data_IF_020808985834
#
_entry.id   IF_020808985834
#
_cell.length_a   1.000
_cell.length_b   1.000
_cell.length_c   1.000
_cell.angle_alpha   90.00
_cell.angle_beta   90.00
_cell.angle_gamma   90.00
#
_symmetry.space_group_name_H-M   'P 1'
#
loop_
_entity.id
_entity.type
_entity.pdbx_description
1 polymer ?
#
# COMPACT_ATOMS: atom_id res chain seq x y z
N UNK A 1 -44.89 8.34 -30.44
CA UNK A 1 -46.13 8.28 -31.17
C UNK A 1 -45.52 8.04 -32.56
N UNK A 2 -45.90 7.87 -33.39
CA UNK A 2 -45.57 8.57 -34.93
C UNK A 2 -44.57 8.56 -35.73
N UNK A 3 -44.95 10.55 -34.82
CA UNK A 3 -44.18 11.33 -35.13
C UNK A 3 -42.69 11.43 -34.01
N UNK A 4 -42.03 10.09 -33.46
CA UNK A 4 -40.75 9.69 -33.10
C UNK A 4 -40.88 10.48 -31.61
N UNK A 5 -41.57 11.13 -30.92
CA UNK A 5 -41.68 11.47 -29.89
C UNK A 5 -42.69 10.57 -28.58
N UNK A 6 -41.83 10.45 -28.08
CA UNK A 6 -42.02 9.45 -26.54
C UNK A 6 -42.30 10.57 -25.41
N UNK A 7 -43.11 10.95 -25.18
CA UNK A 7 -43.51 11.69 -23.40
C UNK A 7 -43.75 11.03 -22.57
N UNK A 8 -43.95 9.84 -22.65
CA UNK A 8 -43.58 8.86 -21.31
C UNK A 8 -42.67 7.79 -21.30
N UNK A 9 -42.55 7.83 -20.34
CA UNK A 9 -41.10 7.03 -19.85
C UNK A 9 -41.93 6.27 -18.69
N UNK A 10 -41.63 4.63 -18.41
CA UNK A 10 -41.81 3.90 -17.67
C UNK A 10 -40.47 3.40 -16.93
N UNK A 11 -39.92 3.42 -15.48
CA UNK A 11 -39.02 3.28 -14.91
C UNK A 11 -38.81 1.94 -14.78
N UNK A 12 -37.80 1.47 -15.13
CA UNK A 12 -37.07 0.33 -14.93
C UNK A 12 -36.92 -0.76 -13.39
N UNK A 13 -37.64 -1.42 -13.28
CA UNK A 13 -37.90 -2.06 -11.90
C UNK A 13 -37.31 -3.13 -12.35
N UNK A 14 -35.90 -3.62 -11.69
CA UNK A 14 -35.55 -4.33 -11.79
C UNK A 14 -33.90 -4.52 -11.85
N UNK A 15 -33.35 -6.08 -11.70
CA UNK A 15 -32.24 -5.86 -12.06
C UNK A 15 -31.55 -5.94 -13.81
N UNK A 16 -30.74 -4.73 -14.01
CA UNK A 16 -30.56 -4.12 -15.32
C UNK A 16 -28.92 -4.54 -15.26
N UNK A 17 -28.57 -5.66 -16.72
CA UNK A 17 -27.37 -5.16 -17.06
C UNK A 17 -26.68 -4.07 -18.12
N UNK A 18 -26.05 -3.44 -16.80
CA UNK A 18 -25.50 -2.06 -17.95
C UNK A 18 -23.83 -2.20 -17.95
N UNK A 19 -23.38 -1.40 -19.22
CA UNK A 19 -21.53 -1.45 -19.10
C UNK A 19 -21.21 -0.32 -17.87
N UNK A 20 -20.48 -1.28 -17.38
CA UNK A 20 -20.07 0.04 -15.94
C UNK A 20 -18.55 -0.62 -15.05
N UNK A 21 -17.66 -0.07 -15.66
CA UNK A 21 -16.80 0.00 -14.87
C UNK A 21 -16.10 -0.21 -13.20
N UNK A 22 -17.37 0.13 -13.19
CA UNK A 22 -17.76 0.24 -11.17
C UNK A 22 -18.37 -0.65 -10.66
N UNK A 23 -18.39 -1.46 -9.19
CA UNK A 23 -18.93 -2.43 -8.87
C UNK A 23 -20.55 -1.94 -8.26
N UNK A 24 -20.96 -0.51 -8.25
CA UNK A 24 -21.98 -0.09 -8.19
C UNK A 24 -22.11 0.79 -9.12
N UNK A 25 -23.75 0.79 -9.74
CA UNK A 25 -24.43 1.87 -10.40
C UNK A 25 -24.19 3.10 -9.80
N UNK A 26 -24.04 3.75 -8.67
CA UNK A 26 -24.42 4.71 -7.84
C UNK A 26 -22.51 4.87 -7.17
N UNK A 27 -22.01 5.95 -7.17
CA UNK A 27 -20.85 5.80 -6.34
C UNK A 27 -20.84 6.13 -4.88
N UNK A 28 -22.34 7.04 -4.24
CA UNK A 28 -22.20 7.01 -3.25
C UNK A 28 -22.54 5.58 -2.17
N UNK A 29 -22.71 4.77 -3.07
CA UNK A 29 -22.75 2.97 -2.61
C UNK A 29 -21.58 2.95 -2.63
N UNK A 30 -20.74 2.43 -3.75
CA UNK A 30 -19.50 2.51 -3.65
C UNK A 30 -18.93 3.00 -4.81
N UNK A 31 -17.33 3.47 -4.47
CA UNK A 31 -16.38 4.36 -5.74
C UNK A 31 -15.73 3.18 -6.06
N UNK A 32 -15.87 2.31 -6.00
CA UNK A 32 -14.50 0.85 -6.24
C UNK A 32 -14.74 0.81 -8.06
N UNK A 33 -13.69 0.85 -8.49
CA UNK A 33 -13.88 0.81 -10.08
C UNK A 33 -12.61 -0.41 -10.49
N UNK A 34 -12.85 -0.69 -11.37
CA UNK A 34 -11.79 -1.71 -12.03
C UNK A 34 -10.36 -1.43 -12.66
N UNK A 35 -10.36 -0.09 -13.07
CA UNK A 35 -9.16 0.77 -14.01
C UNK A 35 -8.15 1.15 -12.96
N UNK A 36 -6.65 0.96 -13.41
CA UNK A 36 -5.83 1.48 -11.92
C UNK A 36 -5.65 3.53 -11.94
N UNK A 37 -6.37 3.88 -13.35
CA UNK A 37 -7.08 5.60 -12.94
C UNK A 37 -7.87 5.30 -12.92
N UNK A 38 -8.52 6.74 -12.29
CA UNK A 38 -9.69 7.29 -12.53
C UNK A 38 -10.24 6.99 -14.14
N UNK A 39 -10.96 6.50 -14.94
CA UNK A 39 -11.44 6.84 -15.85
C UNK A 39 -13.28 7.24 -15.51
N UNK A 40 -13.54 7.74 -16.81
CA UNK A 40 -14.98 8.08 -17.05
C UNK A 40 -15.63 6.21 -16.50
N UNK A 41 -16.95 6.60 -15.98
CA UNK A 41 -17.43 5.46 -16.12
C UNK A 41 -18.58 5.59 -16.99
N UNK A 42 -18.32 4.44 -17.75
CA UNK A 42 -19.42 4.13 -18.81
C UNK A 42 -20.84 4.42 -19.01
N UNK A 43 -21.47 4.33 -17.55
CA UNK A 43 -23.07 4.49 -17.36
C UNK A 43 -23.78 6.09 -16.73
N UNK A 44 -22.39 6.33 -15.39
CA UNK A 44 -23.35 7.28 -15.59
C UNK A 44 -22.62 9.17 -16.23
N UNK A 45 -21.23 8.53 -17.21
CA UNK A 45 -20.54 9.43 -17.78
C UNK A 45 -19.57 10.27 -16.91
N UNK A 46 -19.39 10.11 -15.81
CA UNK A 46 -18.65 11.00 -14.93
C UNK A 46 -17.57 10.14 -14.27
N UNK A 47 -16.83 10.91 -13.97
CA UNK A 47 -15.91 9.77 -13.13
C UNK A 47 -15.89 9.92 -11.25
N UNK A 48 -16.89 10.01 -11.01
CA UNK A 48 -16.97 10.13 -9.38
C UNK A 48 -16.56 8.69 -8.86
N UNK A 49 -16.36 7.68 -9.16
CA UNK A 49 -15.75 6.34 -9.22
C UNK A 49 -14.35 6.41 -8.61
N UNK A 50 -14.39 7.22 -7.63
CA UNK A 50 -12.61 7.79 -7.30
C UNK A 50 -11.67 5.78 -6.99
N UNK A 51 -12.32 5.02 -6.27
CA UNK A 51 -11.79 3.82 -5.60
C UNK A 51 -11.26 2.95 -6.57
N UNK A 52 -10.43 3.52 -7.11
CA UNK A 52 -9.04 2.51 -8.35
C UNK A 52 -8.25 2.00 -8.25
N UNK A 53 -7.89 0.89 -8.65
CA UNK A 53 -6.93 -0.53 -8.39
C UNK A 53 -5.82 -0.29 -7.21
N UNK A 54 -5.69 1.35 -8.25
CA UNK A 54 -4.49 1.80 -7.58
C UNK A 54 -4.52 2.74 -6.09
N UNK A 55 -5.52 3.17 -6.20
CA UNK A 55 -5.27 3.70 -4.71
C UNK A 55 -6.17 3.16 -3.42
N UNK A 56 -7.01 1.80 -4.21
CA UNK A 56 -7.20 0.58 -2.72
C UNK A 56 -5.86 -0.61 -2.40
N UNK A 57 -5.45 -0.64 -4.08
CA UNK A 57 -4.53 -1.95 -3.54
C UNK A 57 -2.90 -1.34 -3.49
N UNK A 58 -2.32 -0.57 -4.22
CA UNK A 58 -1.17 0.32 -4.35
C UNK A 58 -0.16 0.82 -4.10
N UNK A 59 -1.46 2.27 -3.62
CA UNK A 59 -0.85 3.35 -3.52
C UNK A 59 -0.14 3.42 -2.13
N UNK A 60 -0.50 3.09 -1.09
CA UNK A 60 0.08 2.49 0.05
C UNK A 60 1.36 1.59 0.02
N UNK A 61 1.42 0.60 -0.95
CA UNK A 61 2.73 -0.21 -0.93
C UNK A 61 3.46 0.66 -2.00
N UNK A 62 3.34 1.24 -2.47
CA UNK A 62 4.28 1.91 -3.78
C UNK A 62 4.67 3.22 -2.62
N UNK A 63 4.11 3.86 -2.36
CA UNK A 63 4.75 4.67 -0.86
C UNK A 63 5.98 4.45 -0.29
N UNK A 64 5.37 3.43 0.52
CA UNK A 64 6.22 2.33 1.49
C UNK A 64 7.62 2.04 0.95
N UNK A 65 7.45 1.66 -0.39
CA UNK A 65 8.87 1.34 -0.67
C UNK A 65 9.63 2.27 -1.22
N UNK A 66 8.89 3.92 -1.50
CA UNK A 66 10.04 4.74 -1.70
C UNK A 66 10.71 5.51 -0.19
N UNK A 67 9.56 5.50 0.42
CA UNK A 67 9.21 6.01 1.73
C UNK A 67 10.98 5.51 2.91
N UNK A 68 12.03 6.75 2.58
CA UNK A 68 13.22 6.47 3.12
C UNK A 68 13.66 5.92 4.67
N UNK A 69 12.46 6.22 5.87
CA UNK A 69 12.40 6.06 6.63
C UNK A 69 12.34 4.27 6.93
N UNK A 70 11.27 3.95 5.92
CA UNK A 70 11.20 2.19 5.54
C UNK A 70 12.45 1.65 4.99
N UNK A 71 13.78 1.61 4.88
CA UNK A 71 14.74 1.43 4.40
C UNK A 71 15.31 0.41 5.46
N UNK A 72 15.85 -0.86 5.09
CA UNK A 72 17.08 -1.31 6.14
C UNK A 72 18.41 -1.48 5.69
N UNK A 73 18.78 -0.90 6.87
CA UNK A 73 20.61 -0.30 7.03
C UNK A 73 21.06 -1.90 7.57
N UNK A 74 22.39 -1.98 6.87
CA UNK A 74 22.66 -3.13 6.45
C UNK A 74 24.10 -2.58 6.75
N UNK A 75 24.62 -3.06 8.28
CA UNK A 75 25.99 -2.89 8.52
C UNK A 75 26.72 -4.08 9.20
N UNK A 76 28.14 -4.13 9.07
CA UNK A 76 29.06 -5.12 9.47
C UNK A 76 29.92 -4.66 10.10
N UNK A 77 29.96 -5.42 11.34
CA UNK A 77 31.10 -4.96 12.27
C UNK A 77 31.44 -5.79 13.23
N UNK A 78 32.57 -5.91 14.06
CA UNK A 78 32.76 -6.66 15.25
C UNK A 78 32.24 -6.09 16.15
N UNK A 79 31.62 -6.91 16.80
CA UNK A 79 30.42 -6.79 18.07
C UNK A 79 31.53 -7.65 19.24
N UNK A 80 31.45 -6.33 20.11
CA UNK A 80 32.22 -6.86 21.65
C UNK A 80 31.59 -8.26 22.07
N UNK A 81 31.93 -8.75 22.91
CA UNK A 81 31.28 -10.15 23.39
C UNK A 81 30.26 -10.08 24.33
N UNK A 82 30.25 -9.13 25.23
CA UNK A 82 29.76 -8.63 26.21
C UNK A 82 28.27 -7.96 25.40
N UNK A 83 28.12 -7.82 24.34
CA UNK A 83 27.13 -7.35 23.96
C UNK A 83 26.47 -8.40 23.36
N UNK A 84 27.07 -9.25 22.36
CA UNK A 84 26.51 -10.80 21.74
C UNK A 84 25.65 -11.56 23.06
N UNK A 85 26.30 -11.34 24.21
CA UNK A 85 26.05 -12.51 25.56
C UNK A 85 24.65 -11.53 26.19
N UNK A 86 24.33 -10.58 25.83
CA UNK A 86 23.23 -10.21 26.21
C UNK A 86 22.34 -8.89 25.21
N UNK A 87 22.28 -8.69 24.49
CA UNK A 87 21.77 -8.41 23.40
C UNK A 87 20.12 -8.96 23.16
N UNK A 88 19.09 -8.30 22.71
CA UNK A 88 17.93 -8.80 22.61
C UNK A 88 17.06 -8.03 21.16
N UNK A 89 16.43 -8.47 20.44
CA UNK A 89 15.82 -7.47 19.16
C UNK A 89 14.98 -6.39 19.89
N UNK A 90 14.92 -6.63 21.30
CA UNK A 90 13.88 -5.16 21.61
C UNK A 90 15.13 -4.10 22.07
N UNK A 91 16.12 -4.19 21.85
CA UNK A 91 17.32 -3.43 21.95
C UNK A 91 17.43 -2.06 20.45
N UNK A 92 17.87 -1.44 21.31
CA UNK A 92 18.17 -0.25 19.52
C UNK A 92 19.83 0.39 19.75
N UNK A 93 20.22 0.03 18.64
CA UNK A 93 21.80 0.41 18.07
C UNK A 93 21.72 1.88 17.64
N UNK A 94 22.97 2.89 18.42
CA UNK A 94 23.06 4.01 18.08
C UNK A 94 23.99 3.96 17.27
N UNK A 95 23.76 4.79 15.43
CA UNK A 95 24.93 4.57 15.14
C UNK A 95 25.28 6.03 14.20
N UNK A 96 26.19 6.77 14.48
CA UNK A 96 26.31 8.38 13.93
C UNK A 96 25.39 8.82 14.29
N UNK A 97 24.86 9.06 15.67
CA UNK A 97 23.85 9.87 16.22
C UNK A 97 22.12 9.07 15.39
N UNK A 98 21.88 8.45 14.62
CA UNK A 98 20.71 7.50 14.02
C UNK A 98 20.35 6.63 15.71
N UNK A 99 19.00 6.41 15.99
CA UNK A 99 18.87 5.25 16.62
C UNK A 99 17.80 4.39 15.40
N UNK A 100 18.35 2.86 16.00
CA UNK A 100 17.77 1.85 15.11
C UNK A 100 17.33 0.88 15.64
N UNK A 101 16.16 0.05 15.48
CA UNK A 101 15.58 -1.19 15.98
C UNK A 101 16.74 -2.47 15.15
N UNK A 102 16.57 -3.03 15.97
CA UNK A 102 17.36 -4.63 15.57
C UNK A 102 16.37 -5.39 14.50
N UNK A 103 16.84 -5.89 13.47
CA UNK A 103 15.56 -6.30 12.52
C UNK A 103 16.70 -7.99 12.52
N UNK A 104 17.96 -7.93 12.57
CA UNK A 104 19.00 -9.63 12.49
C UNK A 104 19.74 -9.21 12.98
N UNK A 105 20.92 -10.25 13.54
CA UNK A 105 22.26 -9.89 13.63
C UNK A 105 22.57 -10.95 13.58
N UNK A 106 23.85 -11.37 12.69
CA UNK A 106 24.16 -13.12 12.62
C UNK A 106 25.80 -13.05 12.66
N UNK A 107 26.43 -13.35 13.56
CA UNK A 107 27.48 -13.50 14.16
C UNK A 107 28.70 -14.79 13.57
N UNK A 108 29.58 -14.48 13.06
CA UNK A 108 30.26 -15.93 12.61
C UNK A 108 30.75 -16.02 14.02
N UNK A 109 31.09 -16.58 15.04
CA UNK A 109 32.07 -16.57 16.35
C UNK A 109 32.89 -16.81 15.79
N UNK A 110 33.62 -17.69 15.12
CA UNK A 110 34.84 -17.77 15.18
C UNK A 110 35.86 -16.65 13.91
N UNK A 111 35.33 -15.70 13.54
CA UNK A 111 35.84 -14.60 13.04
C UNK A 111 35.74 -13.16 13.68
N UNK A 112 34.40 -13.39 14.57
CA UNK A 112 33.95 -12.43 15.47
C UNK A 112 33.07 -11.00 14.24
N UNK A 113 32.88 -11.71 13.13
CA UNK A 113 32.47 -10.72 12.12
C UNK A 113 31.15 -10.88 12.42
N UNK A 114 30.23 -9.52 12.39
CA UNK A 114 28.60 -9.31 12.68
C UNK A 114 28.08 -9.14 11.24
N UNK A 115 26.90 -9.37 10.68
CA UNK A 115 26.16 -8.95 10.12
C UNK A 115 24.81 -8.09 10.39
N UNK A 116 24.73 -7.21 10.41
CA UNK A 116 23.41 -6.57 11.44
C UNK A 116 22.80 -5.97 10.22
N UNK A 117 21.49 -6.24 10.30
CA UNK A 117 20.35 -5.63 9.71
C UNK A 117 19.21 -5.05 10.71
N UNK A 118 19.48 -3.65 10.22
CA UNK A 118 19.06 -2.58 10.97
C UNK A 118 16.84 -1.52 10.16
N UNK A 119 16.30 -1.59 10.98
CA UNK A 119 14.97 -0.84 10.59
C UNK A 119 15.35 0.64 11.71
N UNK A 120 14.97 1.88 10.74
CA UNK A 120 14.65 3.32 11.09
C UNK A 120 13.67 3.09 12.31
N UNK A 121 13.49 3.86 13.04
CA UNK A 121 12.87 4.08 14.00
C UNK A 121 11.93 5.59 13.54
N UNK A 122 10.83 5.19 13.54
CA UNK A 122 9.53 6.30 12.81
C UNK A 122 9.62 7.43 13.25
#
# INVERSE_FOLDING_TARGET
>A
NADGTYNNHSAVSGSVNMPSNSVSFNSGTSTANINFKLEKNEYTGDSSFTGTLFDNYYSTYITDVFNTKNRITKVKAYLPLRILLNFTLADRFDINGKRYKINSIETNLATGESNIELLNEL
#
